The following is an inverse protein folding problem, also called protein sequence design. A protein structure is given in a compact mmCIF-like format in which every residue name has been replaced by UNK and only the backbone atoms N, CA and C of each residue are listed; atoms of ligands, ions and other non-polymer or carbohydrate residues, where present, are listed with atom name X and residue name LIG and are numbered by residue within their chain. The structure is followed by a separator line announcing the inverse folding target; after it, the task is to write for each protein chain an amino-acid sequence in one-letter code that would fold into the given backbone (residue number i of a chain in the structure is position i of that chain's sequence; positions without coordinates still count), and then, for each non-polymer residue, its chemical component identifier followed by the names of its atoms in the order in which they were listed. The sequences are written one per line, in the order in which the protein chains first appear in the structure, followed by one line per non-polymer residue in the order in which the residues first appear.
data_IF_567424165876
#
_entry.id   IF_567424165876
#
_cell.length_a   1.000
_cell.length_b   1.000
_cell.length_c   1.000
_cell.angle_alpha   90.00
_cell.angle_beta   90.00
_cell.angle_gamma   90.00
#
_symmetry.space_group_name_H-M   'P 1'
#
loop_
_entity.id
_entity.type
_entity.pdbx_description
1 polymer ?
#
# COMPACT_ATOMS: atom_id res chain seq x y z
N UNK A 1 4.88 8.67 -5.36
CA UNK A 1 6.14 8.84 -4.77
C UNK A 1 6.96 7.88 -4.15
N UNK A 2 7.71 6.44 -4.10
CA UNK A 2 7.89 5.88 -2.90
C UNK A 2 8.87 6.09 -2.19
N UNK A 3 9.15 6.23 -0.99
CA UNK A 3 10.29 6.94 -0.22
C UNK A 3 11.20 6.05 -0.18
N UNK A 4 11.79 5.04 -1.44
CA UNK A 4 12.97 4.12 -1.43
C UNK A 4 13.32 3.49 -0.51
N UNK A 5 12.71 3.32 1.08
CA UNK A 5 13.01 2.62 2.26
C UNK A 5 12.31 1.28 2.63
N UNK A 6 12.85 0.15 2.56
CA UNK A 6 12.28 -1.30 2.98
C UNK A 6 11.31 -1.26 3.95
N UNK A 7 9.69 -2.12 3.65
CA UNK A 7 8.85 -1.94 4.52
C UNK A 7 8.97 -2.45 5.08
N UNK A 8 8.48 -2.90 6.09
CA UNK A 8 8.21 -3.77 7.53
C UNK A 8 7.26 -4.91 6.86
N UNK A 9 7.40 -6.08 7.30
CA UNK A 9 6.50 -7.13 7.05
C UNK A 9 4.99 -6.74 8.25
N UNK A 10 3.96 -7.02 7.23
CA UNK A 10 2.66 -6.95 7.91
C UNK A 10 2.08 -7.68 8.79
N UNK A 11 1.64 -7.11 10.21
CA UNK A 11 0.82 -7.84 10.65
C UNK A 11 -0.61 -8.33 11.28
N UNK A 12 -1.28 -8.93 11.59
CA UNK A 12 -2.52 -8.89 11.58
C UNK A 12 -3.37 -8.02 12.62
N UNK A 13 -4.17 -7.10 11.86
CA UNK A 13 -4.70 -5.83 12.56
C UNK A 13 -5.20 -6.58 14.05
N UNK A 14 -5.16 -5.20 15.11
CA UNK A 14 -5.80 -5.07 16.15
C UNK A 14 -7.03 -4.09 16.42
N UNK A 15 -8.07 -4.18 16.78
CA UNK A 15 -9.41 -3.26 16.77
C UNK A 15 -8.15 -2.59 18.12
N UNK A 16 -8.01 -1.03 17.83
CA UNK A 16 -7.35 0.47 18.24
C UNK A 16 -6.34 0.24 17.99
N UNK A 17 -5.44 -0.76 17.66
CA UNK A 17 -4.34 -0.31 17.12
C UNK A 17 -3.68 0.18 15.58
N UNK A 18 -3.17 1.62 15.70
CA UNK A 18 -2.61 1.78 14.04
C UNK A 18 -1.77 1.09 13.83
N UNK A 19 -1.14 0.55 12.40
CA UNK A 19 -0.14 -0.34 12.18
C UNK A 19 0.81 1.09 12.01
N UNK A 20 2.40 0.52 11.73
CA UNK A 20 3.55 1.29 11.43
C UNK A 20 3.04 1.87 10.29
N UNK A 21 3.69 3.42 10.05
CA UNK A 21 4.51 3.99 8.69
C UNK A 21 4.76 3.23 7.44
N UNK A 22 5.60 2.18 8.25
CA UNK A 22 6.46 1.61 7.16
C UNK A 22 5.69 0.32 7.05
N UNK A 23 4.47 -0.22 8.08
CA UNK A 23 4.44 -1.30 7.31
C UNK A 23 3.95 -1.61 5.65
N UNK A 24 4.24 -2.82 5.21
CA UNK A 24 3.75 -3.15 3.59
C UNK A 24 2.70 -3.30 3.63
N UNK A 25 2.07 -2.98 2.43
CA UNK A 25 0.99 -2.71 1.88
C UNK A 25 1.16 -3.29 0.66
N UNK A 26 -0.22 -3.80 -0.70
CA UNK A 26 -0.05 -4.30 -1.91
C UNK A 26 -1.23 -2.98 -2.29
N UNK A 27 -0.58 -2.47 -3.26
CA UNK A 27 -1.74 -1.45 -3.56
C UNK A 27 -1.48 -1.64 -5.37
N UNK A 28 -2.66 -0.88 -6.09
CA UNK A 28 -2.75 -1.12 -7.35
C UNK A 28 -1.63 -0.05 -8.07
N UNK A 29 -1.35 -0.26 -9.07
CA UNK A 29 -0.48 0.82 -10.15
C UNK A 29 -1.23 1.55 -10.65
N UNK A 30 -2.31 1.04 -11.42
CA UNK A 30 -3.51 1.91 -11.49
C UNK A 30 -4.70 1.57 -11.01
N UNK A 31 -4.83 2.80 -10.07
CA UNK A 31 -5.94 2.87 -8.82
C UNK A 31 -7.75 1.83 -9.80
N UNK A 32 -8.05 1.05 -8.90
CA UNK A 32 -9.00 0.52 -8.90
C UNK A 32 -10.45 1.75 -9.36
N UNK A 33 -10.45 2.80 -8.44
CA UNK A 33 -11.29 3.90 -9.04
C UNK A 33 -11.24 4.30 -10.19
N UNK A 34 -9.85 4.16 -11.00
CA UNK A 34 -10.18 4.26 -12.52
C UNK A 34 -9.82 3.44 -13.20
N UNK A 35 -10.46 2.10 -12.95
CA UNK A 35 -10.62 0.60 -13.87
C UNK A 35 -9.06 0.34 -13.67
N UNK A 36 -8.32 0.31 -12.75
CA UNK A 36 -7.21 -0.50 -12.93
C UNK A 36 -7.43 -2.37 -12.33
N UNK A 37 -6.93 -3.18 -13.20
CA UNK A 37 -7.35 -4.32 -12.99
C UNK A 37 -6.61 -4.98 -11.42
N UNK A 38 -7.53 -5.86 -11.14
CA UNK A 38 -7.10 -6.38 -10.21
C UNK A 38 -5.91 -7.83 -9.95
N UNK A 39 -5.32 -7.73 -11.09
CA UNK A 39 -4.11 -8.44 -11.71
C UNK A 39 -3.09 -8.57 -10.72
N UNK A 40 -2.19 -9.85 -10.44
CA UNK A 40 -0.65 -9.59 -10.10
C UNK A 40 0.17 -8.50 -10.69
N UNK A 41 -0.18 -8.59 -11.89
CA UNK A 41 0.73 -7.08 -12.84
C UNK A 41 0.43 -6.17 -12.55
N UNK A 42 -0.53 -5.43 -11.71
CA UNK A 42 -1.48 -4.33 -11.20
C UNK A 42 -0.92 -3.88 -9.81
N UNK A 43 -0.28 -4.95 -9.37
CA UNK A 43 0.52 -4.97 -7.79
C UNK A 43 1.83 -4.41 -7.88
N UNK A 44 1.57 -3.49 -6.69
CA UNK A 44 2.84 -2.85 -5.94
C UNK A 44 3.01 -3.10 -4.65
N UNK A 45 4.20 -3.27 -4.10
CA UNK A 45 4.26 -3.22 -3.04
C UNK A 45 4.77 -1.64 -2.51
N UNK A 46 4.44 -1.25 -1.27
CA UNK A 46 4.60 0.53 -0.83
C UNK A 46 4.32 0.17 0.72
N UNK A 47 5.05 0.85 1.42
CA UNK A 47 4.64 1.27 2.91
C UNK A 47 3.65 1.71 3.11
N UNK A 48 2.61 1.67 4.41
CA UNK A 48 1.72 2.44 4.91
C UNK A 48 1.37 3.62 4.26
N UNK A 49 2.59 4.46 4.42
CA UNK A 49 2.42 5.87 4.72
C UNK A 49 2.33 6.21 2.96
N UNK A 50 3.29 5.80 1.94
CA UNK A 50 3.40 5.99 0.59
C UNK A 50 2.06 5.55 -0.20
N UNK A 51 1.65 4.49 0.20
CA UNK A 51 0.05 4.21 -0.36
C UNK A 51 -0.89 5.09 0.40
N UNK A 52 -1.17 5.29 1.35
CA UNK A 52 -1.70 6.89 1.79
C UNK A 52 -1.97 7.60 0.96
N UNK A 53 -0.01 8.33 0.86
CA UNK A 53 -0.30 9.90 0.07
C UNK A 53 -0.60 9.25 -1.23
N UNK A 54 -0.30 7.78 -2.19
CA UNK A 54 -1.04 7.65 -3.53
C UNK A 54 -2.26 7.99 -3.81
N UNK A 55 -3.07 7.58 -2.73
CA UNK A 55 -4.46 6.93 -2.72
C UNK A 55 -4.57 6.81 -3.92
N UNK A 56 -5.90 7.48 -4.68
CA UNK A 56 -6.73 7.34 -6.15
C UNK A 56 -5.52 7.64 -7.11
N UNK A 57 -4.78 8.05 -7.12
CA UNK A 57 -3.68 9.00 -8.00
C UNK A 57 -3.36 7.90 -8.66
#
# INVERSE_FOLDING_TARGET
MNCGTPTLPAKQGKRGVTPPVRETNVDHVIPKAKGGPGSPENGQVLCRGCNLRKGAK
#
